data_IF_888455761558
#
_entry.id   IF_888455761558
#
_cell.length_a   1.000
_cell.length_b   1.000
_cell.length_c   1.000
_cell.angle_alpha   90.00
_cell.angle_beta   90.00
_cell.angle_gamma   90.00
#
_symmetry.space_group_name_H-M   'P 1'
#
loop_
_entity.id
_entity.type
_entity.pdbx_description
1 polymer ?
#
# COMPACT_ATOMS: atom_id res chain seq x y z
N UNK A 1 2.16 -2.73 -3.99
CA UNK A 1 2.80 -1.49 -4.30
C UNK A 1 2.20 -0.03 -3.91
N UNK A 2 2.91 0.60 -2.92
CA UNK A 2 2.60 1.25 -1.65
C UNK A 2 1.84 2.79 -2.35
N UNK A 3 1.07 2.67 -2.95
CA UNK A 3 0.20 4.09 -3.29
C UNK A 3 0.43 5.00 -4.76
N UNK A 4 -0.04 5.78 -5.32
CA UNK A 4 0.02 6.60 -6.66
C UNK A 4 -0.38 6.06 -7.80
N UNK A 5 0.49 6.07 -9.28
CA UNK A 5 -0.34 6.18 -10.79
C UNK A 5 -0.53 4.57 -10.63
N UNK A 6 0.02 3.81 -9.91
CA UNK A 6 -0.34 2.16 -9.50
C UNK A 6 -1.60 1.84 -8.94
N UNK A 7 -2.45 2.89 -8.41
CA UNK A 7 -3.60 2.36 -8.09
C UNK A 7 -4.61 2.42 -9.12
N UNK A 8 -4.39 3.17 -9.70
CA UNK A 8 -5.30 4.01 -11.17
C UNK A 8 -5.40 3.16 -12.36
N UNK A 9 -3.81 2.75 -12.46
CA UNK A 9 -3.76 1.09 -13.30
C UNK A 9 -4.38 0.11 -12.66
N UNK A 10 -4.65 -0.47 -11.50
CA UNK A 10 -5.06 -1.51 -10.82
C UNK A 10 -6.52 -0.97 -10.79
N UNK A 11 -6.99 -0.23 -11.05
CA UNK A 11 -8.57 0.05 -10.94
C UNK A 11 -8.92 -0.36 -12.39
N UNK A 12 -8.22 0.36 -13.23
CA UNK A 12 -8.45 0.27 -14.84
C UNK A 12 -8.41 -1.77 -14.83
N UNK A 13 -7.53 -2.07 -14.46
CA UNK A 13 -7.37 -3.73 -14.62
C UNK A 13 -8.72 -4.39 -13.68
N UNK A 14 -8.98 -4.34 -12.90
CA UNK A 14 -9.80 -4.53 -12.17
C UNK A 14 -11.81 -4.27 -12.62
N UNK A 15 -11.42 -3.01 -13.30
CA UNK A 15 -12.75 -2.47 -14.03
C UNK A 15 -12.71 -3.11 -15.24
N UNK A 16 -11.97 -3.84 -16.08
CA UNK A 16 -12.00 -4.34 -17.48
C UNK A 16 -12.43 -5.57 -17.42
N UNK A 17 -12.42 -6.12 -18.55
CA UNK A 17 -13.26 -7.13 -19.48
C UNK A 17 -12.58 -8.70 -19.46
N UNK A 18 -11.15 -8.51 -18.98
CA UNK A 18 -10.26 -9.51 -18.39
C UNK A 18 -11.16 -10.05 -16.92
N UNK A 19 -11.93 -10.85 -16.74
CA UNK A 19 -12.33 -11.69 -15.89
C UNK A 19 -10.86 -11.86 -15.11
N UNK A 20 -9.98 -12.70 -15.45
CA UNK A 20 -8.86 -13.64 -14.82
C UNK A 20 -8.12 -12.30 -14.06
N UNK A 21 -7.73 -11.06 -15.24
CA UNK A 21 -6.63 -10.34 -14.57
C UNK A 21 -7.26 -9.29 -13.43
N UNK A 22 -8.94 -8.98 -13.65
CA UNK A 22 -9.61 -8.23 -13.01
C UNK A 22 -9.62 -8.44 -11.63
N UNK A 23 -10.37 -10.05 -11.50
CA UNK A 23 -10.26 -10.70 -9.57
C UNK A 23 -8.88 -10.69 -9.46
N UNK A 24 -7.61 -10.66 -10.27
CA UNK A 24 -6.46 -10.53 -9.14
C UNK A 24 -5.97 -9.06 -8.75
N UNK A 25 -6.54 -8.34 -9.59
CA UNK A 25 -6.35 -6.77 -9.49
C UNK A 25 -6.94 -6.41 -8.10
N UNK A 26 -8.78 -6.69 -8.15
CA UNK A 26 -9.60 -6.98 -6.77
C UNK A 26 -9.00 -7.59 -5.80
N UNK A 27 -8.45 -8.53 -6.07
CA UNK A 27 -7.41 -9.08 -4.57
C UNK A 27 -6.70 -8.10 -3.94
N UNK A 28 -5.72 -7.37 -4.96
CA UNK A 28 -4.62 -6.52 -4.46
C UNK A 28 -5.14 -5.73 -3.86
N UNK A 29 -6.15 -4.96 -4.41
CA UNK A 29 -6.81 -3.83 -4.52
C UNK A 29 -7.48 -4.10 -2.93
N UNK A 30 -8.14 -4.95 -2.66
CA UNK A 30 -8.64 -5.36 -1.24
C UNK A 30 -8.15 -5.12 0.06
N UNK A 31 -6.49 -4.93 -0.62
CA UNK A 31 -5.43 -5.02 0.91
C UNK A 31 -4.94 -3.64 0.81
N UNK A 32 -5.04 -2.61 -0.41
CA UNK A 32 -4.69 -1.27 -0.01
C UNK A 32 -5.42 -0.28 0.27
N UNK A 33 -4.92 0.23 1.19
CA UNK A 33 -5.45 1.68 1.96
C UNK A 33 -5.65 2.97 1.76
N UNK A 34 -5.21 3.35 0.57
CA UNK A 34 -5.21 4.19 -0.48
C UNK A 34 -6.00 4.35 -1.24
N UNK A 35 -6.91 4.86 -1.41
CA UNK A 35 -8.10 5.42 -2.17
C UNK A 35 -8.28 6.47 -1.94
N UNK A 36 -8.40 7.58 -3.36
CA UNK A 36 -8.44 9.21 -3.05
C UNK A 36 -10.11 9.11 -3.42
N UNK A 37 -10.71 10.41 -3.15
CA UNK A 37 -12.11 10.18 -3.14
C UNK A 37 -12.55 9.95 -4.38
N UNK A 38 -11.38 10.45 -5.45
CA UNK A 38 -11.77 9.85 -7.24
C UNK A 38 -11.59 8.73 -7.57
N UNK A 39 -11.25 7.78 -6.86
CA UNK A 39 -11.10 6.47 -7.42
C UNK A 39 -12.56 5.91 -6.52
N UNK A 40 -12.71 6.38 -5.35
CA UNK A 40 -14.08 5.75 -4.71
C UNK A 40 -15.06 6.41 -5.70
N UNK A 41 -15.03 7.21 -6.17
CA UNK A 41 -16.02 7.52 -7.32
C UNK A 41 -16.52 6.98 -8.67
N UNK A 42 -15.06 6.10 -8.93
CA UNK A 42 -14.97 5.19 -10.25
C UNK A 42 -15.45 4.15 -9.48
N UNK A 43 -15.13 3.71 -8.22
CA UNK A 43 -15.65 2.44 -8.08
C UNK A 43 -17.43 2.51 -8.02
N UNK A 44 -17.78 3.39 -7.81
CA UNK A 44 -19.14 3.73 -7.42
C UNK A 44 -19.75 4.00 -8.93
N UNK A 45 -19.44 4.83 -9.58
CA UNK A 45 -20.04 4.30 -11.48
C UNK A 45 -19.84 3.35 -11.74
N UNK A 46 -18.90 2.31 -11.65
CA UNK A 46 -18.99 1.14 -12.33
C UNK A 46 -19.68 0.50 -11.24
N UNK A 47 -20.16 0.34 -9.91
CA UNK A 47 -20.92 -0.50 -9.47
C UNK A 47 -22.79 0.22 -9.95
N UNK A 48 -22.28 1.39 -10.23
CA UNK A 48 -24.32 1.99 -10.81
C UNK A 48 -24.18 0.93 -12.53
N UNK A 49 -23.18 0.76 -13.37
CA UNK A 49 -22.92 0.00 -14.16
C UNK A 49 -22.96 -1.54 -14.28
N UNK A 50 -23.33 -2.45 -12.65
CA UNK A 50 -23.20 -3.32 -12.11
C UNK A 50 -21.98 -4.36 -12.50
N UNK A 51 -21.42 -3.89 -12.44
CA UNK A 51 -19.49 -4.61 -12.41
C UNK A 51 -19.84 -5.36 -11.04
N UNK A 52 -19.55 -6.79 -11.04
CA UNK A 52 -19.79 -7.39 -9.88
C UNK A 52 -18.35 -7.43 -8.82
N UNK A 53 -17.74 -6.65 -9.69
CA UNK A 53 -15.88 -6.31 -9.39
C UNK A 53 -16.31 -4.80 -8.36
N UNK A 54 -16.72 -4.01 -8.64
CA UNK A 54 -17.20 -2.75 -8.26
C UNK A 54 -17.59 -2.98 -6.36
N UNK A 55 -18.28 -4.19 -6.83
CA UNK A 55 -19.87 -4.46 -5.65
C UNK A 55 -18.66 -5.27 -4.61
N UNK A 56 -18.32 -6.24 -4.87
CA UNK A 56 -16.84 -6.69 -4.40
C UNK A 56 -15.79 -6.21 -3.75
N UNK A 57 -15.83 -4.80 -4.30
CA UNK A 57 -14.29 -4.17 -4.03
C UNK A 57 -15.07 -3.01 -2.45
N UNK A 58 -16.24 -2.38 -3.15
CA UNK A 58 -16.89 -2.07 -1.79
C UNK A 58 -17.00 -2.29 -0.72
N UNK A 59 -18.22 -3.77 -1.03
CA UNK A 59 -18.09 -4.79 0.16
C UNK A 59 -17.14 -5.14 1.36
N UNK A 60 -15.59 -5.06 0.28
CA UNK A 60 -14.48 -5.14 1.28
C UNK A 60 -13.75 -4.09 1.91
N UNK A 61 -14.69 -3.01 1.24
CA UNK A 61 -14.02 -1.72 1.87
C UNK A 61 -14.70 -1.15 2.91
N UNK A 62 -16.50 -1.59 2.87
CA UNK A 62 -17.37 -1.55 4.22
C UNK A 62 -16.98 -2.22 5.73
N UNK A 63 -16.27 -3.77 4.93
CA UNK A 63 -15.47 -4.73 6.01
C UNK A 63 -14.04 -4.33 6.77
N UNK A 64 -13.47 -3.29 5.68
CA UNK A 64 -12.42 -2.90 6.18
C UNK A 64 -11.27 -3.69 6.01
N UNK A 65 -11.88 -4.85 5.21
CA UNK A 65 -10.49 -6.18 5.12
C UNK A 65 -9.19 -5.48 5.11
N UNK A 66 -8.60 -4.41 4.76
CA UNK A 66 -7.41 -4.14 4.61
C UNK A 66 -6.62 -3.91 5.82
N UNK A 67 -7.59 -3.60 7.40
CA UNK A 67 -6.87 -3.51 8.48
C UNK A 67 -7.43 -5.02 9.60
N UNK A 68 -8.25 -5.46 9.22
CA UNK A 68 -8.35 -6.94 9.69
C UNK A 68 -7.79 -7.72 9.50
N UNK A 69 -7.01 -7.45 8.32
CA UNK A 69 -5.74 -9.05 7.82
C UNK A 69 -4.33 -8.68 8.01
N UNK A 70 -4.13 -8.02 9.32
CA UNK A 70 -2.95 -7.65 9.91
C UNK A 70 -2.44 -9.15 10.26
N UNK A 71 -1.14 -9.21 10.63
CA UNK A 71 -0.65 -10.73 11.41
C UNK A 71 -0.42 -10.17 12.94
N UNK A 72 -1.09 -11.44 13.16
CA UNK A 72 -0.77 -11.17 14.70
C UNK A 72 1.05 -10.61 15.31
N UNK A 73 0.30 -9.66 16.40
CA UNK A 73 1.60 -9.43 16.89
C UNK A 73 1.73 -10.16 17.65
N UNK A 74 3.41 -10.77 18.00
CA UNK A 74 3.95 -11.40 18.72
C UNK A 74 4.31 -10.90 19.69
N UNK A 75 3.25 -11.48 21.20
CA UNK A 75 3.43 -10.72 22.29
C UNK A 75 4.97 -10.26 22.61
N UNK A 76 5.83 -10.96 22.21
CA UNK A 76 7.41 -10.75 22.75
C UNK A 76 8.21 -10.26 21.51
N UNK A 77 8.62 -8.73 21.58
CA UNK A 77 9.44 -8.65 20.33
C UNK A 77 10.83 -8.64 20.94
N UNK A 78 11.76 -9.47 19.97
CA UNK A 78 13.22 -9.47 20.48
C UNK A 78 13.83 -8.11 19.93
N UNK A 79 14.06 -7.12 20.70
CA UNK A 79 14.85 -6.38 20.39
C UNK A 79 16.07 -6.43 20.29
N UNK A 80 17.06 -6.12 19.20
CA UNK A 80 18.43 -6.49 19.77
C UNK A 80 18.92 -4.57 19.81
N UNK A 81 19.72 -4.77 20.84
CA UNK A 81 19.90 -2.69 20.97
C UNK A 81 21.27 -2.45 20.40
N UNK A 82 21.20 -1.30 19.48
CA UNK A 82 22.44 -1.07 18.67
C UNK A 82 22.30 0.82 18.98
N UNK A 83 23.78 0.58 20.20
CA UNK A 83 23.65 1.91 20.32
C UNK A 83 24.51 2.79 19.26
N UNK A 84 23.37 3.80 18.55
CA UNK A 84 23.93 4.42 17.48
C UNK A 84 24.99 5.32 17.73
N UNK A 85 25.06 5.89 19.26
CA UNK A 85 26.01 6.99 18.94
C UNK A 85 25.27 7.30 20.60
N UNK A 86 26.04 7.57 21.89
CA UNK A 86 26.36 8.41 23.41
C UNK A 86 26.08 10.01 22.89
N UNK A 87 24.59 10.11 23.31
CA UNK A 87 24.33 11.83 23.16
C UNK A 87 23.38 12.03 22.02
N UNK A 88 23.08 13.67 21.84
CA UNK A 88 21.95 13.40 21.16
C UNK A 88 22.25 13.33 19.86
N UNK A 89 20.93 12.34 19.38
CA UNK A 89 20.96 11.97 17.65
C UNK A 89 20.27 12.96 17.10
N UNK A 90 20.94 14.06 16.62
CA UNK A 90 20.32 14.84 15.55
C UNK A 90 20.39 13.87 13.94
N UNK A 91 18.85 14.95 13.83
CA UNK A 91 18.28 14.06 11.96
C UNK A 91 19.51 13.86 11.37
N UNK A 92 20.76 15.00 11.23
CA UNK A 92 21.75 14.47 10.16
C UNK A 92 22.47 13.42 10.81
N UNK A 93 22.82 12.77 11.58
CA UNK A 93 23.50 11.38 11.89
C UNK A 93 22.65 10.38 11.01
N UNK A 94 21.07 10.48 10.92
CA UNK A 94 20.37 9.34 10.19
C UNK A 94 20.18 9.57 9.22
N UNK A 95 20.48 10.33 8.48
CA UNK A 95 20.10 10.95 6.52
C UNK A 95 22.19 11.27 5.87
N UNK A 96 23.07 10.70 6.76
CA UNK A 96 24.53 10.87 6.12
C UNK A 96 24.90 9.80 4.96
N UNK A 97 24.19 9.56 4.25
CA UNK A 97 25.23 9.07 2.91
C UNK A 97 26.20 9.67 2.60
N UNK A 98 27.36 8.96 3.09
CA UNK A 98 28.89 8.89 2.67
C UNK A 98 28.57 8.72 0.81
N UNK A 99 28.52 9.81 0.03
CA UNK A 99 29.48 9.56 -1.47
C UNK A 99 30.78 9.64 -1.21
N UNK A 100 31.28 8.61 -0.34
CA UNK A 100 32.75 8.99 -0.94
C UNK A 100 33.29 8.61 -2.18
N UNK A 101 33.68 9.35 -2.99
CA UNK A 101 34.21 9.38 -4.26
C UNK A 101 36.00 9.45 -3.60
N UNK A 102 36.71 8.83 -3.43
CA UNK A 102 38.25 8.40 -3.50
C UNK A 102 38.91 9.45 -4.68
N UNK A 103 39.72 10.32 -4.20
CA UNK A 103 40.52 10.88 -5.05
C UNK A 103 41.46 11.41 -4.08
N UNK A 104 42.59 10.02 -3.97
CA UNK A 104 44.53 10.52 -3.16
C UNK A 104 44.89 11.49 -4.01
N UNK A 105 45.64 12.43 -3.81
CA UNK A 105 46.66 12.63 -3.57
C UNK A 105 47.25 13.32 -2.35
#
# INVERSE_FOLDING_TARGET
MRGGPSITVLLNIALGEDIHLAKRATEVLKTQVFLYDSDIKRIEDAFNQKNLMAKELLESFSKAEFFTKLPELDEEIKIITYVAAEGDILNGFIISRKSSTFQGR
#
